data_IF_634746715063
#
_entry.id   IF_634746715063
#
_cell.length_a   1.000
_cell.length_b   1.000
_cell.length_c   1.000
_cell.angle_alpha   90.00
_cell.angle_beta   90.00
_cell.angle_gamma   90.00
#
_symmetry.space_group_name_H-M   'P 1'
#
loop_
_entity.id
_entity.type
_entity.pdbx_description
1 polymer ?
#
# COMPACT_ATOMS: atom_id res chain seq x y z
N UNK A 1 -52.33 -28.60 -56.79
CA UNK A 1 -52.04 -27.36 -56.05
C UNK A 1 -51.65 -27.63 -54.77
N UNK A 2 -50.26 -27.37 -54.65
CA UNK A 2 -49.98 -27.74 -53.05
C UNK A 2 -48.87 -26.50 -53.18
N UNK A 3 -49.22 -26.08 -52.16
CA UNK A 3 -48.57 -24.44 -51.37
C UNK A 3 -47.86 -25.11 -49.96
N UNK A 4 -46.45 -24.74 -50.55
CA UNK A 4 -45.38 -25.10 -49.38
C UNK A 4 -45.23 -23.60 -48.97
N UNK A 5 -45.12 -23.95 -47.33
CA UNK A 5 -44.98 -23.08 -46.33
C UNK A 5 -43.26 -22.79 -46.16
N UNK A 6 -42.63 -21.72 -46.80
CA UNK A 6 -41.05 -21.72 -46.37
C UNK A 6 -41.16 -20.94 -44.69
N UNK A 7 -40.74 -22.09 -43.77
CA UNK A 7 -40.54 -21.00 -42.29
C UNK A 7 -39.01 -20.95 -42.45
N UNK A 8 -38.83 -19.74 -42.48
CA UNK A 8 -37.59 -18.39 -42.09
C UNK A 8 -37.44 -18.73 -40.48
N UNK A 9 -36.08 -19.33 -40.85
CA UNK A 9 -35.55 -19.61 -39.25
C UNK A 9 -35.03 -18.29 -39.21
N UNK A 10 -35.03 -17.03 -38.09
CA UNK A 10 -34.37 -16.04 -38.05
C UNK A 10 -33.53 -16.25 -36.93
N UNK A 11 -31.81 -16.82 -37.20
CA UNK A 11 -31.17 -16.45 -35.88
C UNK A 11 -31.11 -15.10 -35.58
N UNK A 12 -31.27 -15.11 -34.32
CA UNK A 12 -30.93 -13.61 -33.79
C UNK A 12 -29.37 -13.84 -33.51
N UNK A 13 -28.32 -13.43 -33.54
CA UNK A 13 -27.13 -12.88 -33.35
C UNK A 13 -27.37 -11.80 -31.91
N UNK A 14 -26.97 -12.89 -30.61
CA UNK A 14 -26.46 -12.28 -29.59
C UNK A 14 -25.20 -11.49 -30.02
N UNK A 15 -25.05 -10.57 -30.46
CA UNK A 15 -24.24 -9.03 -30.44
C UNK A 15 -23.85 -8.91 -28.63
N UNK A 16 -22.97 -9.73 -28.29
CA UNK A 16 -22.05 -9.46 -27.09
C UNK A 16 -21.95 -7.81 -27.02
N UNK A 17 -22.36 -7.02 -26.13
CA UNK A 17 -21.74 -5.35 -26.31
C UNK A 17 -20.12 -5.88 -25.86
N UNK A 18 -19.32 -5.84 -26.65
CA UNK A 18 -18.21 -5.39 -26.70
C UNK A 18 -18.16 -3.79 -26.31
N UNK A 19 -18.31 -3.03 -24.88
CA UNK A 19 -18.14 -1.70 -24.22
C UNK A 19 -17.09 -1.40 -24.52
N UNK A 20 -17.37 -0.43 -25.03
CA UNK A 20 -15.52 0.57 -25.93
C UNK A 20 -15.81 1.04 -24.42
N UNK A 21 -14.61 1.25 -23.53
CA UNK A 21 -14.66 2.38 -22.72
C UNK A 21 -14.67 1.78 -21.38
N UNK A 22 -14.49 0.82 -20.51
CA UNK A 22 -14.45 0.43 -19.31
C UNK A 22 -12.61 0.69 -19.44
N UNK A 23 -12.42 1.43 -18.34
CA UNK A 23 -10.75 1.70 -18.10
C UNK A 23 -10.83 0.53 -16.61
N UNK A 24 -10.43 -0.96 -17.08
CA UNK A 24 -10.69 -1.53 -16.19
C UNK A 24 -9.94 -1.97 -15.20
N UNK A 25 -10.27 -1.94 -13.52
CA UNK A 25 -9.42 -2.16 -12.63
C UNK A 25 -8.24 -2.99 -13.14
N UNK A 26 -7.89 -3.78 -13.69
CA UNK A 26 -7.10 -4.76 -14.01
C UNK A 26 -6.21 -4.07 -14.40
N UNK A 27 -5.81 -2.75 -14.97
CA UNK A 27 -4.73 -1.71 -15.54
C UNK A 27 -4.19 -0.93 -14.36
N UNK A 28 -4.55 -1.41 -13.48
CA UNK A 28 -4.19 -0.45 -12.32
C UNK A 28 -3.40 -0.94 -11.06
N UNK A 29 -3.24 -2.54 -11.48
CA UNK A 29 -2.92 -4.04 -10.62
C UNK A 29 -1.41 -4.00 -11.21
N UNK A 30 -0.46 -4.75 -11.04
CA UNK A 30 0.38 -5.96 -11.45
C UNK A 30 0.68 -7.24 -10.84
N UNK A 31 0.55 -8.19 -10.65
CA UNK A 31 0.96 -9.29 -10.09
C UNK A 31 2.54 -9.39 -9.15
N UNK A 32 2.58 -9.45 -8.16
CA UNK A 32 4.01 -10.05 -7.20
C UNK A 32 3.73 -11.31 -6.90
N UNK A 33 4.16 -11.94 -7.43
CA UNK A 33 4.84 -13.03 -7.42
C UNK A 33 5.80 -13.63 -5.74
N UNK A 34 5.52 -15.17 -5.37
CA UNK A 34 6.63 -15.14 -4.74
C UNK A 34 7.69 -15.70 -4.70
N UNK A 35 8.40 -14.86 -4.90
CA UNK A 35 9.89 -14.44 -5.32
C UNK A 35 10.53 -13.05 -4.96
N UNK A 36 11.89 -12.66 -4.65
CA UNK A 36 12.71 -11.56 -4.42
C UNK A 36 11.83 -10.70 -5.57
N UNK A 37 11.48 -9.33 -4.88
CA UNK A 37 11.17 -8.36 -6.03
C UNK A 37 11.56 -6.95 -4.69
N UNK A 38 12.75 -6.49 -5.90
CA UNK A 38 12.28 -4.84 -5.27
C UNK A 38 11.82 -3.65 -5.17
N UNK A 39 11.33 -3.25 -4.55
CA UNK A 39 10.01 -2.03 -3.96
C UNK A 39 10.87 -0.64 -3.72
N UNK A 40 9.36 -0.12 -3.93
CA UNK A 40 9.81 1.88 -4.07
C UNK A 40 11.14 1.96 -4.99
N UNK A 41 12.04 3.02 -4.65
CA UNK A 41 12.77 3.38 -5.32
C UNK A 41 13.84 2.15 -5.54
N UNK A 42 13.85 0.94 -5.18
CA UNK A 42 14.59 -0.13 -5.29
C UNK A 42 15.42 -0.22 -4.41
N UNK A 43 15.98 -0.23 -3.93
CA UNK A 43 17.09 0.31 -2.64
C UNK A 43 16.79 -0.85 -1.60
N UNK A 44 15.49 -1.59 -1.31
CA UNK A 44 15.08 -2.67 -0.95
C UNK A 44 14.26 -3.59 -1.60
N UNK A 45 14.39 -5.09 -0.99
CA UNK A 45 13.83 -5.99 -1.87
C UNK A 45 13.26 -6.81 -0.46
N UNK A 46 12.18 -7.35 -0.86
CA UNK A 46 11.03 -8.39 0.26
C UNK A 46 10.96 -9.80 -0.79
N UNK A 47 10.70 -11.08 -0.30
CA UNK A 47 10.08 -12.15 -0.44
C UNK A 47 8.72 -12.36 0.35
N UNK A 48 7.59 -12.07 -0.51
CA UNK A 48 6.07 -12.53 0.07
C UNK A 48 6.39 -14.38 -0.32
N UNK A 49 5.45 -14.49 0.81
CA UNK A 49 5.26 -15.79 1.09
C UNK A 49 3.66 -16.27 0.57
N UNK A 50 2.85 -15.15 -0.12
CA UNK A 50 1.87 -15.48 -0.98
C UNK A 50 1.67 -14.45 -2.50
N UNK A 51 1.10 -14.51 -3.45
CA UNK A 51 0.95 -13.73 -4.37
C UNK A 51 0.40 -12.29 -4.16
N UNK A 52 0.80 -10.84 -4.03
CA UNK A 52 0.13 -9.99 -3.55
C UNK A 52 -0.02 -8.98 -5.37
N UNK A 53 -1.40 -8.04 -4.96
CA UNK A 53 -1.10 -7.48 -6.36
C UNK A 53 -0.82 -5.85 -6.15
N UNK A 54 0.33 -5.29 -6.92
CA UNK A 54 1.36 -4.42 -6.67
C UNK A 54 0.42 -2.98 -7.45
N UNK A 55 0.11 -2.32 -6.86
CA UNK A 55 -0.67 -1.22 -7.15
C UNK A 55 0.38 -0.18 -8.20
N UNK A 56 0.17 -0.52 -9.58
CA UNK A 56 0.41 0.58 -10.53
C UNK A 56 0.53 2.30 -10.01
N UNK A 57 1.79 2.85 -9.94
CA UNK A 57 1.73 4.06 -9.99
C UNK A 57 1.08 4.45 -11.46
N UNK A 58 0.39 5.44 -11.21
CA UNK A 58 0.24 6.48 -12.70
C UNK A 58 1.19 7.76 -12.61
N UNK A 59 1.38 7.93 -14.11
CA UNK A 59 2.96 8.99 -14.41
C UNK A 59 2.92 10.28 -13.42
N UNK A 60 1.62 10.50 -12.75
CA UNK A 60 2.00 11.55 -12.08
C UNK A 60 2.27 11.58 -10.16
N UNK A 61 2.36 10.03 -10.08
CA UNK A 61 2.85 9.98 -8.35
C UNK A 61 4.56 10.20 -8.61
N UNK A 62 4.72 10.83 -8.35
CA UNK A 62 6.48 11.41 -8.13
C UNK A 62 6.71 11.03 -6.92
N UNK A 63 6.28 10.35 -6.24
CA UNK A 63 7.03 9.68 -4.61
C UNK A 63 7.40 8.38 -4.86
N UNK A 64 8.88 7.92 -5.34
CA UNK A 64 9.12 6.69 -6.24
C UNK A 64 9.94 6.26 -4.96
N UNK A 65 9.76 6.75 -3.79
CA UNK A 65 10.18 5.60 -2.46
C UNK A 65 8.63 4.87 -1.92
N UNK A 66 7.73 5.68 -2.38
CA UNK A 66 6.21 4.49 -1.79
C UNK A 66 5.94 3.36 -2.58
N UNK A 67 5.79 2.84 -2.69
CA UNK A 67 4.67 1.78 -3.12
C UNK A 67 4.14 0.53 -2.49
N UNK A 68 2.81 0.68 -2.93
CA UNK A 68 1.61 -0.35 -2.41
C UNK A 68 1.30 -1.44 -2.81
N UNK A 69 1.07 -2.21 -2.05
CA UNK A 69 0.28 -3.69 -2.33
C UNK A 69 -0.71 -4.12 -1.66
N UNK A 70 -1.50 -5.03 -2.13
CA UNK A 70 -3.18 -5.27 -2.03
C UNK A 70 -3.40 -7.17 -2.13
N UNK A 71 -3.99 -7.39 -1.39
CA UNK A 71 -4.95 -8.82 -1.61
C UNK A 71 -6.01 -8.44 -1.86
N UNK A 72 -6.88 -7.90 -1.16
CA UNK A 72 -8.07 -7.92 -1.31
C UNK A 72 -8.74 -6.58 -1.74
N UNK A 73 -8.24 -5.73 -2.20
CA UNK A 73 -8.25 -4.38 -2.53
C UNK A 73 -7.92 -3.13 -1.63
N UNK A 74 -7.60 -1.63 -2.02
CA UNK A 74 -6.80 -0.79 -1.12
C UNK A 74 -8.19 -0.01 0.13
N UNK A 75 -9.39 -0.88 -0.35
CA UNK A 75 -10.47 -0.30 1.07
C UNK A 75 -10.19 -1.28 1.83
N UNK A 76 -9.78 -2.54 1.83
CA UNK A 76 -9.70 -3.29 3.09
C UNK A 76 -8.48 -3.71 3.85
N UNK A 77 -7.24 -3.64 2.81
CA UNK A 77 -5.98 -4.04 3.08
C UNK A 77 -4.85 -3.33 2.24
N UNK A 78 -3.87 -2.50 2.78
CA UNK A 78 -2.51 -1.57 2.02
C UNK A 78 -1.44 -2.62 2.93
N UNK A 79 -0.75 -3.04 1.95
CA UNK A 79 1.10 -2.89 2.33
C UNK A 79 1.63 -2.16 1.62
N UNK A 80 2.28 -1.06 2.41
CA UNK A 80 2.93 -0.13 1.91
C UNK A 80 4.49 -0.34 2.35
N UNK A 81 5.41 -0.09 1.52
CA UNK A 81 6.78 0.12 1.34
C UNK A 81 7.24 1.73 1.35
N UNK A 82 8.15 1.89 2.37
CA UNK A 82 8.65 3.04 2.20
C UNK A 82 10.19 2.48 1.87
N UNK A 83 10.99 2.41 0.76
CA UNK A 83 12.06 1.99 0.34
C UNK A 83 13.15 3.25 0.10
N UNK A 84 14.03 4.39 1.05
CA UNK A 84 15.15 4.82 1.20
C UNK A 84 14.57 6.39 0.66
N UNK A 85 13.40 6.83 1.36
CA UNK A 85 13.24 7.86 1.42
C UNK A 85 14.25 8.82 1.93
N UNK A 86 14.33 10.04 1.17
CA UNK A 86 15.73 10.99 1.37
C UNK A 86 15.55 11.57 2.60
N UNK A 87 16.28 12.16 3.02
CA UNK A 87 16.40 13.69 4.21
C UNK A 87 15.60 14.64 3.12
N UNK A 88 14.86 15.14 4.40
CA UNK A 88 14.03 17.10 3.61
C UNK A 88 12.56 16.44 2.77
N UNK A 89 12.52 14.93 2.47
CA UNK A 89 11.37 14.88 1.90
C UNK A 89 10.15 14.34 2.34
N UNK A 90 8.93 14.44 1.63
CA UNK A 90 7.55 14.48 2.42
C UNK A 90 7.52 12.58 2.17
N UNK A 91 7.03 12.02 2.78
CA UNK A 91 6.50 10.43 2.69
C UNK A 91 5.47 9.91 1.54
N UNK A 92 4.69 11.35 1.32
CA UNK A 92 3.57 10.95 0.34
C UNK A 92 3.24 12.32 -0.31
N UNK A 93 3.17 12.53 -1.70
CA UNK A 93 2.86 13.61 -2.67
C UNK A 93 1.73 15.05 -1.70
N UNK A 94 2.33 15.98 -1.74
CA UNK A 94 1.86 16.86 -0.92
C UNK A 94 1.21 17.88 -1.85
N UNK A 95 -0.22 18.28 -1.63
CA UNK A 95 -0.31 19.49 -2.42
C UNK A 95 -0.05 20.59 -1.39
N UNK A 96 -0.02 21.93 -2.19
CA UNK A 96 0.61 23.16 -1.35
C UNK A 96 0.08 23.61 -0.48
N UNK A 97 -1.39 23.45 0.18
CA UNK A 97 -1.60 23.43 1.61
C UNK A 97 -1.78 22.40 2.24
N UNK A 98 -1.98 21.33 1.78
CA UNK A 98 -1.17 20.32 3.10
C UNK A 98 0.35 20.18 3.06
N UNK A 99 1.31 21.14 2.55
CA UNK A 99 2.16 20.63 3.12
C UNK A 99 3.23 21.39 4.34
N UNK A 100 2.15 22.47 4.64
CA UNK A 100 2.37 23.01 6.04
C UNK A 100 1.84 21.92 7.12
N UNK A 101 0.98 20.97 6.85
CA UNK A 101 0.22 20.00 8.21
C UNK A 101 1.16 18.56 7.85
N UNK A 102 1.73 18.30 6.85
CA UNK A 102 2.51 17.15 6.91
C UNK A 102 4.02 17.62 7.35
N UNK A 103 4.62 17.00 8.43
CA UNK A 103 6.12 16.96 7.88
C UNK A 103 6.92 16.47 7.54
N UNK A 104 8.03 17.04 6.57
CA UNK A 104 9.39 16.68 6.30
C UNK A 104 9.77 15.61 6.71
N UNK A 105 10.57 13.94 6.56
CA UNK A 105 11.41 13.72 7.30
C UNK A 105 12.60 14.38 7.06
N UNK A 106 13.03 13.69 8.51
CA UNK A 106 14.80 14.41 8.45
C UNK A 106 15.19 13.15 9.12
N UNK A 107 16.77 12.87 8.89
CA UNK A 107 17.51 11.82 9.02
C UNK A 107 17.98 11.67 10.42
N UNK A 108 17.77 12.99 11.52
CA UNK A 108 17.57 13.05 12.56
C UNK A 108 16.73 12.09 13.65
N UNK A 109 15.57 12.38 12.89
CA UNK A 109 14.53 11.84 13.31
C UNK A 109 14.67 10.52 14.97
N UNK A 110 13.79 10.77 15.49
CA UNK A 110 13.39 9.58 16.49
C UNK A 110 12.24 8.90 16.29
N UNK A 111 12.43 7.60 16.82
CA UNK A 111 10.42 6.85 16.55
C UNK A 111 9.53 7.81 16.48
N UNK A 112 9.40 8.22 17.57
CA UNK A 112 8.57 9.21 18.17
C UNK A 112 8.02 10.18 16.90
N UNK A 113 8.84 10.40 16.82
CA UNK A 113 8.80 11.98 15.96
C UNK A 113 8.57 11.41 14.25
N UNK A 114 9.27 10.24 13.86
CA UNK A 114 8.50 9.25 12.65
C UNK A 114 7.37 8.95 12.67
N UNK A 115 6.78 8.21 14.36
CA UNK A 115 5.46 7.83 14.12
C UNK A 115 4.79 9.24 14.10
N UNK A 116 5.17 10.56 14.85
CA UNK A 116 4.14 12.30 14.49
C UNK A 116 4.01 11.95 13.55
N UNK A 117 4.80 11.83 12.16
CA UNK A 117 4.55 12.20 10.65
C UNK A 117 4.09 11.16 10.38
N UNK A 118 4.20 9.51 11.03
CA UNK A 118 3.05 9.21 10.00
C UNK A 118 1.31 9.28 10.38
N UNK A 119 1.37 9.53 11.69
CA UNK A 119 -0.55 9.97 12.27
C UNK A 119 -0.49 11.17 11.22
N UNK A 120 0.57 12.22 11.17
CA UNK A 120 -0.37 13.77 10.40
C UNK A 120 0.07 13.27 8.91
N UNK A 121 0.16 12.14 8.25
CA UNK A 121 0.24 11.94 6.66
C UNK A 121 -1.67 10.76 6.94
N UNK A 122 -1.75 10.18 7.70
CA UNK A 122 -3.10 9.77 7.85
C UNK A 122 -4.28 10.48 8.47
N UNK A 123 -3.90 11.62 9.10
CA UNK A 123 -4.84 12.44 9.64
C UNK A 123 -5.28 13.22 8.26
N UNK A 124 -3.90 13.93 7.03
CA UNK A 124 -4.52 14.87 6.24
C UNK A 124 -4.40 13.70 4.86
N UNK A 125 -4.01 13.09 4.81
CA UNK A 125 -3.98 12.07 3.30
C UNK A 125 -5.06 10.98 3.63
N UNK A 126 -4.79 10.40 4.68
CA UNK A 126 -5.48 8.90 4.66
C UNK A 126 -6.85 9.11 5.00
N UNK A 127 -7.64 10.62 5.49
CA UNK A 127 -8.78 10.65 6.10
C UNK A 127 -9.37 10.19 7.46
N UNK A 128 -7.94 9.94 8.30
CA UNK A 128 -8.35 9.27 9.46
C UNK A 128 -9.14 10.60 10.26
N UNK A 129 -10.07 9.96 10.60
CA UNK A 129 -10.59 10.98 11.77
C UNK A 129 -10.47 10.78 13.65
N UNK A 130 -9.59 9.55 13.69
CA UNK A 130 -9.37 9.20 14.74
C UNK A 130 -7.91 8.36 14.52
N UNK A 131 -7.15 8.58 15.47
CA UNK A 131 -5.80 7.67 15.44
C UNK A 131 -5.49 7.43 16.83
N UNK A 132 -4.77 6.41 16.84
CA UNK A 132 -4.26 5.73 18.56
C UNK A 132 -3.06 5.24 18.22
N UNK A 133 -2.67 5.34 18.63
CA UNK A 133 -0.69 4.67 18.75
C UNK A 133 -1.18 3.57 20.11
N UNK A 134 -0.85 2.74 19.73
CA UNK A 134 -1.09 1.04 20.81
C UNK A 134 0.55 0.99 21.27
N UNK A 135 1.34 0.71 20.38
CA UNK A 135 2.71 0.39 20.81
C UNK A 135 3.57 0.96 19.66
N UNK A 136 4.79 1.79 20.62
CA UNK A 136 5.96 2.35 19.72
C UNK A 136 7.00 1.26 20.56
N UNK A 137 8.08 0.52 19.56
CA UNK A 137 8.65 -0.65 20.88
C UNK A 137 10.18 -0.75 19.84
N UNK A 138 11.15 -0.61 20.20
CA UNK A 138 12.69 -1.15 19.15
C UNK A 138 12.55 -2.38 18.68
N UNK A 139 12.66 -2.26 17.57
CA UNK A 139 12.74 -3.80 16.50
C UNK A 139 14.00 -3.40 15.99
N UNK A 140 14.68 -4.09 15.36
CA UNK A 140 15.80 -4.26 14.46
C UNK A 140 15.21 -4.58 12.95
N UNK A 141 15.23 -3.87 11.72
CA UNK A 141 14.62 -4.08 10.72
C UNK A 141 16.20 -3.61 9.85
N UNK A 142 16.08 -4.65 8.69
CA UNK A 142 17.29 -4.37 7.57
C UNK A 142 19.13 -4.43 8.29
N UNK A 143 18.45 -5.23 9.60
CA UNK A 143 20.31 -5.27 10.48
C UNK A 143 20.47 -4.33 11.41
N UNK A 144 19.71 -3.49 11.01
CA UNK A 144 19.94 -1.76 11.96
C UNK A 144 18.97 -1.87 13.50
N UNK A 145 18.85 -1.14 14.24
CA UNK A 145 18.17 -0.75 15.14
C UNK A 145 17.30 0.25 14.63
N UNK A 146 16.09 -0.15 14.70
CA UNK A 146 14.85 0.45 14.37
C UNK A 146 13.45 -0.18 15.67
N UNK A 147 12.52 0.36 14.78
CA UNK A 147 11.51 0.43 15.70
C UNK A 147 10.23 -0.21 15.03
N UNK A 148 9.58 -0.89 16.06
CA UNK A 148 8.09 -1.03 15.59
C UNK A 148 6.98 0.18 16.51
N UNK A 149 6.04 0.20 15.48
CA UNK A 149 4.60 0.86 15.87
C UNK A 149 3.37 0.03 15.57
N UNK A 150 2.52 -0.13 16.50
CA UNK A 150 1.23 -0.59 16.55
C UNK A 150 0.06 0.12 16.83
N UNK A 151 -0.49 0.47 15.57
CA UNK A 151 -1.60 1.93 15.87
C UNK A 151 -2.93 1.19 15.42
N UNK A 152 -4.12 2.07 15.31
CA UNK A 152 -5.43 1.71 15.29
C UNK A 152 -5.76 3.44 14.91
N UNK A 153 -6.63 3.32 13.23
CA UNK A 153 -7.40 4.78 13.03
C UNK A 153 -8.93 3.95 12.63
N UNK A 154 -9.89 5.34 12.39
CA UNK A 154 -11.04 5.45 12.06
C UNK A 154 -11.19 6.09 11.24
N UNK A 155 -11.26 5.60 9.74
CA UNK A 155 -11.82 6.80 8.43
C UNK A 155 -13.49 7.34 8.55
N UNK A 156 -13.26 8.10 7.57
CA UNK A 156 -14.20 8.54 6.84
C UNK A 156 -15.56 7.82 6.47
N UNK A 157 -15.31 6.58 6.27
CA UNK A 157 -16.04 5.59 6.08
C UNK A 157 -16.59 4.48 7.25
N UNK A 158 -16.10 5.22 7.96
CA UNK A 158 -16.77 4.02 9.51
C UNK A 158 -15.75 3.49 9.91
N UNK A 159 -14.59 3.00 9.20
CA UNK A 159 -14.16 1.57 9.42
C UNK A 159 -13.03 1.65 9.66
N UNK A 160 -13.11 1.18 11.27
CA UNK A 160 -12.05 1.06 12.19
C UNK A 160 -10.97 -0.10 11.04
N UNK A 161 -9.93 0.43 10.94
CA UNK A 161 -8.37 -0.16 10.59
C UNK A 161 -7.33 -0.24 11.48
N UNK A 162 -7.05 -1.07 11.45
CA UNK A 162 -5.44 -1.69 12.57
C UNK A 162 -4.05 -1.73 11.46
N UNK A 163 -2.47 -1.16 11.94
CA UNK A 163 -1.86 -1.36 11.35
C UNK A 163 -0.56 -1.69 12.37
N UNK A 164 0.10 -1.93 11.79
CA UNK A 164 1.60 -2.61 11.99
C UNK A 164 2.76 -1.54 11.08
N UNK A 165 3.17 -1.07 11.69
CA UNK A 165 4.67 -0.35 10.88
C UNK A 165 6.00 -0.66 11.68
N UNK A 166 6.98 -1.19 10.48
CA UNK A 166 8.64 -1.54 10.86
C UNK A 166 9.69 -0.76 10.05
N UNK A 167 10.10 -0.46 10.72
CA UNK A 167 10.94 0.24 10.21
C UNK A 167 12.17 0.93 10.76
N UNK A 168 13.32 1.64 9.72
CA UNK A 168 14.90 2.16 10.55
C UNK A 168 15.02 3.31 9.62
N UNK A 169 15.78 4.08 9.82
CA UNK A 169 16.26 5.18 9.77
C UNK A 169 18.15 4.75 9.51
N UNK A 170 18.37 4.75 7.94
CA UNK A 170 19.32 4.27 7.37
C UNK A 170 20.45 4.66 6.73
N UNK A 171 21.81 5.10 6.90
CA UNK A 171 22.51 5.95 5.89
C UNK A 171 21.85 7.56 5.43
N UNK A 172 21.14 8.09 6.43
CA UNK A 172 20.07 8.76 6.19
C UNK A 172 19.04 9.02 5.82
N UNK A 173 18.09 7.74 5.59
CA UNK A 173 17.13 7.18 4.82
C UNK A 173 16.57 7.11 5.13
N UNK A 174 15.04 6.75 5.32
CA UNK A 174 14.26 6.20 5.95
C UNK A 174 13.75 4.87 5.24
N UNK A 175 13.60 3.42 5.41
CA UNK A 175 13.10 2.43 5.36
C UNK A 175 11.76 1.86 6.08
N UNK A 176 10.99 1.53 5.57
CA UNK A 176 9.56 1.03 6.30
C UNK A 176 8.74 0.07 5.06
N UNK A 177 8.37 -0.98 6.19
CA UNK A 177 7.20 -2.20 5.86
C UNK A 177 6.09 -1.01 6.32
N UNK A 178 4.84 -1.65 6.13
CA UNK A 178 3.36 -0.81 7.07
C UNK A 178 2.37 -2.01 6.11
N UNK A 179 1.48 -2.34 7.20
CA UNK A 179 0.12 -3.18 6.96
C UNK A 179 -0.44 -2.11 8.01
N UNK A 180 -1.97 -2.24 6.26
CA UNK A 180 -3.23 -1.75 6.95
C UNK A 180 -4.07 -2.01 7.01
N UNK A 181 -4.55 -2.70 7.67
CA UNK A 181 -6.10 -3.16 7.13
C UNK A 181 -7.40 -3.32 8.21
N UNK A 182 -8.69 -3.81 7.44
CA UNK A 182 -10.04 -3.58 8.68
C UNK A 182 -9.68 -4.58 9.58
N UNK A 183 -9.80 -3.54 10.57
CA UNK A 183 -8.92 -4.54 12.20
C UNK A 183 -9.85 -5.99 12.55
N UNK A 184 -10.88 -6.29 11.82
CA UNK A 184 -11.68 -7.49 12.99
C UNK A 184 -11.31 -8.66 11.79
N UNK A 185 -10.79 -9.12 10.53
CA UNK A 185 -10.58 -10.13 9.71
C UNK A 185 -9.14 -9.72 8.81
N UNK A 186 -9.38 -8.52 8.19
CA UNK A 186 -7.95 -8.62 7.17
C UNK A 186 -6.51 -8.35 8.11
N UNK A 187 -6.28 -7.77 9.05
CA UNK A 187 -5.10 -7.22 10.00
C UNK A 187 -4.72 -8.66 10.52
N UNK A 188 -5.74 -9.70 11.37
CA UNK A 188 -5.34 -10.77 11.76
C UNK A 188 -4.88 -11.83 11.11
N UNK A 189 -5.38 -11.76 10.01
CA UNK A 189 -5.36 -12.76 8.43
C UNK A 189 -3.91 -12.65 7.82
N UNK A 190 -3.38 -11.50 7.95
CA UNK A 190 -2.85 -10.73 7.09
C UNK A 190 -1.36 -10.23 7.79
N UNK A 191 -1.13 -10.31 9.15
CA UNK A 191 -0.76 -9.94 9.99
C UNK A 191 1.44 -11.18 10.29
N UNK A 192 0.47 -12.21 9.70
CA UNK A 192 2.15 -13.69 9.56
C UNK A 192 2.47 -13.27 8.19
N UNK A 193 1.82 -12.57 6.88
CA UNK A 193 2.47 -13.02 5.57
C UNK A 193 3.05 -11.59 5.95
N UNK A 194 2.81 -10.10 6.59
CA UNK A 194 3.48 -9.30 6.61
C UNK A 194 4.80 -9.39 7.60
N UNK A 195 4.54 -9.75 8.94
CA UNK A 195 6.14 -10.78 9.57
C UNK A 195 6.84 -11.71 8.48
N UNK A 196 6.56 -12.10 7.74
CA UNK A 196 7.44 -12.95 6.85
C UNK A 196 7.71 -11.62 5.68
N UNK A 197 7.52 -10.68 5.11
CA UNK A 197 8.09 -10.19 4.74
C UNK A 197 9.08 -9.01 5.00
N UNK A 198 8.29 -8.62 6.40
CA UNK A 198 9.98 -7.58 6.97
C UNK A 198 10.96 -8.49 7.39
N UNK A 199 10.88 -10.08 7.54
CA UNK A 199 12.20 -10.77 8.12
C UNK A 199 12.68 -11.21 6.63
N UNK A 200 12.15 -11.28 5.91
CA UNK A 200 12.78 -11.23 4.08
C UNK A 200 13.41 -10.00 3.76
N UNK A 201 13.27 -8.71 4.46
CA UNK A 201 13.54 -7.72 3.78
C UNK A 201 15.03 -7.79 3.62
N UNK A 202 15.30 -7.06 2.30
CA UNK A 202 17.04 -7.03 2.20
C UNK A 202 17.55 -5.71 1.83
N UNK A 203 18.77 -4.43 2.16
CA UNK A 203 19.30 -3.58 1.23
C UNK A 203 19.45 -3.97 -0.14
N UNK A 204 19.39 -3.41 -1.17
CA UNK A 204 19.82 -3.60 -2.46
C UNK A 204 20.99 -2.39 -2.41
N UNK A 205 22.28 -2.77 -2.83
CA UNK A 205 23.62 -1.88 -3.48
C UNK A 205 22.75 -1.45 -5.05
#
# INVERSE_FOLDING_TARGET
MKRAILILAGFASLSACTGIGGYGYGDYYSLVRTRETRVGDGSMSVTPVRPWNRQQRLFFDDVKWVEDWTLNGPLLDDLTFVSGLPDNKYLIQTESHDSQQIPRFHSDMTAPEIQAMLESAYRVRGGAVEFKTLALTPRQFLGYPGFQLDYEHLDTDELWRKGRAVGAVIGGRLYLVMLDAARSHYFPDELPDFEAIVNSARLRS
#
